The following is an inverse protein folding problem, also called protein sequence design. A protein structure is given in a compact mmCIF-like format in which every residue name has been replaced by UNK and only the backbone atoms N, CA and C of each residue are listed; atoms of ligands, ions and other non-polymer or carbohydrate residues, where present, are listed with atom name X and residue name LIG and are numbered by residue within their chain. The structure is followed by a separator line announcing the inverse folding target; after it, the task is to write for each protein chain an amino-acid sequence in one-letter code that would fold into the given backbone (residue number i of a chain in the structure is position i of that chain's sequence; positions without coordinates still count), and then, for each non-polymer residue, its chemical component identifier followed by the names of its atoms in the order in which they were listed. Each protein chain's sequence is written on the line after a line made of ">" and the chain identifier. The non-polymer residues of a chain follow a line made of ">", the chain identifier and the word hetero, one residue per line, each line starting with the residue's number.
data_IF_896131747609
#
_entry.id   IF_896131747609
#
_cell.length_a   1.000
_cell.length_b   1.000
_cell.length_c   1.000
_cell.angle_alpha   90.00
_cell.angle_beta   90.00
_cell.angle_gamma   90.00
#
_symmetry.space_group_name_H-M   'P 1'
#
loop_
_entity.id
_entity.type
_entity.pdbx_description
1 polymer ?
#
# COMPACT_ATOMS: atom_id res chain seq x y z
N UNK A 1 14.02 -16.89 15.42
CA UNK A 1 13.61 -15.96 14.19
C UNK A 1 12.53 -15.75 13.30
N UNK A 2 11.91 -14.65 13.67
CA UNK A 2 10.46 -14.51 13.31
C UNK A 2 10.90 -14.24 11.49
N UNK A 3 10.61 -15.56 10.59
CA UNK A 3 10.77 -15.30 8.85
C UNK A 3 9.89 -14.10 9.05
N UNK A 4 10.33 -12.60 8.26
CA UNK A 4 9.73 -11.87 7.95
C UNK A 4 9.46 -12.28 6.40
N UNK A 5 8.30 -12.53 6.48
CA UNK A 5 7.41 -13.00 4.98
C UNK A 5 7.28 -11.18 4.10
N UNK A 6 8.25 -11.22 3.55
CA UNK A 6 7.88 -10.06 2.67
C UNK A 6 7.06 -10.28 1.85
N UNK A 7 6.51 -9.00 1.35
CA UNK A 7 5.18 -8.86 0.25
C UNK A 7 5.89 -9.42 -0.73
N UNK A 8 5.39 -10.48 -1.28
CA UNK A 8 5.73 -11.03 -2.73
C UNK A 8 4.14 -11.16 -3.76
N UNK A 9 4.35 -10.36 -4.33
CA UNK A 9 3.04 -10.50 -5.75
C UNK A 9 3.07 -11.43 -6.17
N UNK A 10 1.80 -11.89 -6.06
CA UNK A 10 1.13 -13.22 -6.27
C UNK A 10 1.52 -13.26 -8.28
N UNK A 11 0.94 -14.20 -8.57
CA UNK A 11 0.79 -14.55 -10.22
C UNK A 11 -0.57 -13.84 -10.50
N UNK A 12 -1.59 -13.47 -9.80
CA UNK A 12 -3.00 -12.94 -10.20
C UNK A 12 -2.69 -11.71 -10.33
N UNK A 13 -2.10 -11.14 -9.31
CA UNK A 13 -1.70 -9.56 -8.79
C UNK A 13 -0.79 -9.18 -10.20
N UNK A 14 0.05 -9.94 -10.51
CA UNK A 14 0.87 -9.92 -11.60
C UNK A 14 -0.24 -9.17 -12.96
N UNK A 15 -0.86 -10.80 -13.01
CA UNK A 15 -2.13 -10.72 -14.58
C UNK A 15 -2.76 -9.73 -14.84
N UNK A 16 -3.68 -9.28 -13.82
CA UNK A 16 -4.20 -8.14 -12.97
C UNK A 16 -3.35 -6.77 -13.68
N UNK A 17 -2.17 -6.29 -13.16
CA UNK A 17 -1.31 -5.34 -13.69
C UNK A 17 -1.06 -5.07 -14.89
N UNK A 18 -0.97 -6.62 -15.23
CA UNK A 18 -0.39 -6.76 -17.14
C UNK A 18 -1.66 -6.46 -18.11
N UNK A 19 -2.91 -6.89 -17.44
CA UNK A 19 -3.99 -6.13 -18.33
C UNK A 19 -4.47 -4.61 -18.16
N UNK A 20 -4.05 -4.28 -16.78
CA UNK A 20 -4.08 -2.38 -16.70
C UNK A 20 -3.11 -2.13 -17.69
N UNK A 21 -1.94 -2.52 -18.01
CA UNK A 21 -1.00 -1.50 -18.33
C UNK A 21 -1.02 -1.75 -20.44
N UNK A 22 -1.49 -2.95 -20.42
CA UNK A 22 -2.26 -3.57 -21.55
C UNK A 22 -3.25 -1.87 -22.39
N UNK A 23 -3.79 -1.70 -21.46
CA UNK A 23 -5.07 -0.62 -22.04
C UNK A 23 -3.94 1.33 -21.75
N UNK A 24 -3.39 0.96 -20.48
CA UNK A 24 -3.18 2.55 -20.01
C UNK A 24 -1.21 2.71 -20.62
N UNK A 25 -0.41 1.75 -20.53
CA UNK A 25 1.10 1.68 -20.73
C UNK A 25 1.39 0.40 -21.58
N UNK A 26 0.77 0.36 -23.08
CA UNK A 26 1.10 -0.80 -23.52
C UNK A 26 2.41 -1.76 -23.90
N UNK A 27 3.57 -0.31 -23.97
CA UNK A 27 4.91 -0.58 -24.18
C UNK A 27 5.14 -1.48 -22.82
N UNK A 28 4.95 -1.26 -21.86
CA UNK A 28 5.52 -1.74 -20.69
C UNK A 28 4.57 -2.46 -19.91
N UNK A 29 3.40 -3.70 -20.91
CA UNK A 29 2.29 -4.35 -20.43
C UNK A 29 2.85 -5.48 -20.46
N UNK A 30 4.62 -6.12 -19.38
CA UNK A 30 4.55 -7.08 -19.29
C UNK A 30 5.07 -7.27 -17.77
N UNK A 31 5.20 -9.01 -17.45
CA UNK A 31 4.92 -9.36 -16.25
C UNK A 31 6.33 -9.11 -15.22
N UNK A 32 7.61 -8.25 -15.70
CA UNK A 32 8.65 -7.92 -15.03
C UNK A 32 8.24 -6.54 -14.37
N UNK A 33 7.79 -5.75 -15.21
CA UNK A 33 7.51 -4.50 -15.60
C UNK A 33 6.10 -4.29 -14.49
N UNK A 34 5.25 -4.80 -14.51
CA UNK A 34 4.05 -5.32 -13.74
C UNK A 34 4.34 -5.27 -11.88
N UNK A 35 5.19 -6.68 -11.89
CA UNK A 35 5.99 -7.42 -10.67
C UNK A 35 6.94 -5.90 -10.00
N UNK A 36 6.98 -4.94 -10.72
CA UNK A 36 8.35 -3.91 -9.88
C UNK A 36 7.81 -2.94 -9.83
N UNK A 37 6.45 -2.65 -10.53
CA UNK A 37 5.08 -1.53 -9.94
C UNK A 37 4.97 -1.73 -8.62
N UNK A 38 4.24 -3.13 -8.28
CA UNK A 38 3.38 -3.61 -7.67
C UNK A 38 4.31 -3.57 -5.84
N UNK A 39 5.60 -4.17 -6.45
CA UNK A 39 6.69 -3.88 -4.94
C UNK A 39 7.08 -2.15 -4.73
N UNK A 40 7.13 -1.45 -5.95
CA UNK A 40 7.21 -0.08 -5.56
C UNK A 40 6.04 0.80 -4.87
N UNK A 41 4.98 0.11 -5.75
CA UNK A 41 3.57 1.07 -4.79
C UNK A 41 3.57 0.51 -3.36
N UNK A 42 3.90 -0.95 -2.64
CA UNK A 42 3.72 -1.53 -1.44
C UNK A 42 4.51 -0.50 -0.91
N UNK A 43 6.30 -0.60 -1.40
CA UNK A 43 7.23 0.34 -0.76
C UNK A 43 6.56 1.61 -0.33
N UNK A 44 5.83 2.39 -1.22
CA UNK A 44 5.22 3.84 -1.24
C UNK A 44 4.57 4.10 -0.08
N UNK A 45 2.99 3.19 -0.19
CA UNK A 45 2.41 2.93 0.90
C UNK A 45 3.08 2.55 2.34
N UNK A 46 3.81 1.66 2.37
CA UNK A 46 4.43 1.61 3.74
C UNK A 46 5.36 2.78 3.90
N UNK A 47 5.71 3.46 3.27
CA UNK A 47 6.52 4.65 3.69
C UNK A 47 5.39 6.06 3.78
N UNK A 48 4.40 5.88 2.95
CA UNK A 48 3.44 6.63 3.26
C UNK A 48 2.44 6.71 4.38
N UNK A 49 2.57 5.06 5.53
CA UNK A 49 1.77 4.88 6.82
C UNK A 49 2.77 5.02 7.60
N UNK A 50 4.29 5.50 7.73
CA UNK A 50 4.88 5.72 8.25
C UNK A 50 4.80 6.86 8.64
N UNK A 51 4.81 7.84 7.79
CA UNK A 51 4.76 9.04 7.60
C UNK A 51 3.64 9.57 8.28
N UNK A 52 2.25 9.13 7.88
CA UNK A 52 1.14 9.30 8.96
C UNK A 52 0.58 8.49 10.06
N UNK A 53 2.09 8.01 10.71
CA UNK A 53 1.54 7.17 12.20
C UNK A 53 1.98 8.18 12.95
N UNK A 54 2.53 9.43 12.40
CA UNK A 54 2.77 10.59 13.82
C UNK A 54 1.27 11.15 13.36
N UNK A 55 1.11 11.85 12.07
CA UNK A 55 -0.65 12.17 12.05
C UNK A 55 -1.28 11.41 12.81
N UNK A 56 -1.51 9.95 12.53
CA UNK A 56 -2.56 8.69 12.97
C UNK A 56 -2.92 8.83 14.64
N UNK A 57 -1.23 9.09 15.35
CA UNK A 57 -1.53 9.08 16.46
C UNK A 57 -2.20 10.25 17.16
N UNK A 58 -1.54 11.16 16.69
CA UNK A 58 -1.89 12.60 17.09
C UNK A 58 -3.75 12.79 16.63
N UNK A 59 -4.38 12.00 15.69
CA UNK A 59 -5.82 11.57 15.40
C UNK A 59 -6.24 10.80 16.53
N UNK A 60 -5.75 10.26 16.90
CA UNK A 60 -5.97 9.07 17.86
C UNK A 60 -5.99 9.88 19.46
N UNK A 61 -4.75 10.43 19.46
CA UNK A 61 -5.04 10.95 20.49
C UNK A 61 -6.29 12.31 20.68
N UNK A 62 -6.76 12.89 19.43
CA UNK A 62 -7.68 14.11 19.80
C UNK A 62 -9.00 12.98 19.23
N UNK A 63 -9.02 12.02 18.95
CA UNK A 63 -10.61 11.38 19.68
C UNK A 63 -10.26 10.68 20.64
N UNK A 64 -9.73 10.62 21.24
CA UNK A 64 -9.46 10.26 22.88
C UNK A 64 -10.06 11.13 24.14
N UNK A 65 -10.28 12.32 23.63
CA UNK A 65 -10.18 13.57 23.96
C UNK A 65 -12.12 13.73 24.49
N UNK A 66 -12.43 13.36 23.04
CA UNK A 66 -13.89 13.78 22.79
C UNK A 66 -14.96 12.62 23.65
N UNK A 67 -15.08 12.27 24.95
CA UNK A 67 -15.75 11.52 25.73
C UNK A 67 -16.81 12.24 25.63
N UNK A 68 -17.86 11.59 24.88
CA UNK A 68 -19.35 12.50 24.61
C UNK A 68 -20.34 12.92 26.08
N UNK A 69 -19.22 13.51 26.83
CA UNK A 69 -19.94 13.79 28.23
C UNK A 69 -21.64 14.46 27.47
N UNK A 70 -22.52 14.49 27.71
CA UNK A 70 -23.35 15.22 28.88
C UNK A 70 -24.47 16.18 27.61
N UNK A 71 -25.86 15.50 27.55
CA UNK A 71 -26.80 15.78 27.66
C UNK A 71 -27.91 14.70 27.05
#
# INVERSE_FOLDING_TARGET
>A
MKKMTGYIPTDEDIAAMVRDLEKNDPDNANPTYARQMLIKMKLMYRELGRIDEDLLRKEMDTFGTESPNDN
#
